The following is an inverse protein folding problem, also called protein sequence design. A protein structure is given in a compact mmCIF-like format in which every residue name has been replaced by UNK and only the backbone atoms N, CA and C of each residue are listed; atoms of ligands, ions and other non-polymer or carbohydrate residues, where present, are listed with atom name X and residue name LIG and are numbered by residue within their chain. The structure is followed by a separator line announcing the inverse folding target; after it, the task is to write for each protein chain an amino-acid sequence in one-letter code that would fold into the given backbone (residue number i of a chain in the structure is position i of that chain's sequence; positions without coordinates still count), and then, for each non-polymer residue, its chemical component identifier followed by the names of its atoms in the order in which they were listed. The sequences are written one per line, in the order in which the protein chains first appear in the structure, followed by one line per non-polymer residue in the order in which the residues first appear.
data_IF_646072861376
#
_entry.id   IF_646072861376
#
_cell.length_a   1.000
_cell.length_b   1.000
_cell.length_c   1.000
_cell.angle_alpha   90.00
_cell.angle_beta   90.00
_cell.angle_gamma   90.00
#
_symmetry.space_group_name_H-M   'P 1'
#
loop_
_entity.id
_entity.type
_entity.pdbx_description
1 polymer ?
#
# COMPACT_ATOMS: atom_id res chain seq x y z
N UNK A 1 64.20 -27.15 -13.30
CA UNK A 1 63.56 -27.75 -14.94
C UNK A 1 62.31 -26.92 -14.64
N UNK A 2 61.99 -26.01 -15.55
CA UNK A 2 62.07 -26.06 -16.55
C UNK A 2 59.98 -26.33 -16.66
N UNK A 3 59.05 -25.62 -17.15
CA UNK A 3 58.59 -24.94 -18.03
C UNK A 3 57.47 -23.73 -17.75
N UNK A 4 57.29 -22.44 -18.27
CA UNK A 4 56.94 -21.50 -19.31
C UNK A 4 55.08 -21.58 -19.24
N UNK A 5 54.70 -20.18 -19.12
CA UNK A 5 53.39 -19.94 -19.41
C UNK A 5 53.18 -19.67 -21.18
N UNK A 6 51.85 -19.55 -21.64
CA UNK A 6 51.27 -18.15 -21.42
C UNK A 6 49.45 -18.00 -21.35
N UNK A 7 48.93 -17.15 -21.34
CA UNK A 7 47.86 -17.03 -21.30
C UNK A 7 47.24 -16.61 -22.55
N UNK A 8 45.31 -16.70 -22.54
CA UNK A 8 44.22 -16.83 -23.54
C UNK A 8 43.75 -15.20 -22.85
N UNK A 9 44.09 -14.16 -23.79
CA UNK A 9 42.93 -12.83 -23.82
C UNK A 9 41.86 -13.50 -24.71
N UNK A 10 40.85 -13.13 -24.32
CA UNK A 10 39.62 -12.90 -25.59
C UNK A 10 38.42 -11.65 -24.81
N UNK A 11 38.60 -10.78 -25.64
CA UNK A 11 37.99 -9.56 -25.16
C UNK A 11 36.45 -9.65 -26.14
N UNK A 12 35.94 -8.86 -25.65
CA UNK A 12 34.94 -8.98 -26.35
C UNK A 12 33.79 -7.72 -25.31
N UNK A 13 33.94 -6.61 -25.71
CA UNK A 13 33.30 -5.37 -25.41
C UNK A 13 31.88 -5.44 -26.76
N UNK A 14 30.59 -5.02 -26.25
CA UNK A 14 29.76 -4.87 -27.84
C UNK A 14 28.93 -3.59 -26.82
N UNK A 15 28.88 -2.78 -26.40
CA UNK A 15 28.60 -1.31 -27.09
C UNK A 15 27.07 -1.10 -26.98
N UNK A 16 26.24 -0.64 -26.43
CA UNK A 16 24.86 0.07 -26.48
C UNK A 16 24.65 0.23 -27.97
N UNK A 17 23.55 0.06 -28.93
CA UNK A 17 23.08 0.67 -29.80
C UNK A 17 22.30 1.01 -29.75
N UNK A 18 21.72 2.12 -29.37
CA UNK A 18 20.64 3.08 -28.99
C UNK A 18 19.93 3.03 -30.64
N UNK A 19 18.75 2.77 -31.07
CA UNK A 19 17.88 2.93 -32.60
C UNK A 19 17.19 4.19 -32.41
N UNK A 20 17.84 4.88 -33.40
CA UNK A 20 17.41 6.54 -33.77
C UNK A 20 15.77 6.31 -34.09
N UNK A 21 14.64 6.77 -33.42
CA UNK A 21 13.06 7.13 -33.94
C UNK A 21 13.14 8.41 -34.30
N UNK A 22 12.65 8.87 -35.60
CA UNK A 22 12.77 10.10 -36.09
C UNK A 22 11.43 10.80 -35.69
N UNK A 23 11.66 11.72 -35.08
CA UNK A 23 10.63 12.71 -34.59
C UNK A 23 10.23 13.47 -36.21
N UNK A 24 8.79 13.35 -36.38
CA UNK A 24 8.48 14.67 -37.32
C UNK A 24 8.43 15.52 -36.40
N UNK A 25 8.94 16.70 -37.97
CA UNK A 25 8.84 18.49 -37.74
C UNK A 25 7.63 18.57 -37.63
N UNK A 26 7.38 19.63 -36.91
CA UNK A 26 6.13 20.63 -37.08
C UNK A 26 6.50 21.70 -38.30
N UNK A 27 4.68 21.46 -39.22
CA UNK A 27 4.62 22.65 -40.14
C UNK A 27 3.97 23.48 -39.86
N UNK A 28 3.72 24.10 -40.01
CA UNK A 28 3.17 25.95 -39.90
C UNK A 28 2.18 25.78 -40.84
N UNK A 29 0.65 26.36 -40.31
CA UNK A 29 -0.11 27.72 -40.91
C UNK A 29 -1.22 27.20 -41.76
N UNK A 30 -2.90 27.50 -41.35
CA UNK A 30 -3.88 27.80 -42.40
C UNK A 30 -5.19 28.58 -41.23
N UNK A 31 -5.63 29.73 -41.53
CA UNK A 31 -6.45 30.56 -41.04
C UNK A 31 -8.15 30.41 -42.08
N UNK A 32 -8.80 29.32 -41.46
CA UNK A 32 -10.26 29.88 -41.79
C UNK A 32 -11.21 29.94 -40.41
N UNK A 33 -11.06 31.73 -40.49
CA UNK A 33 -12.05 32.34 -40.08
C UNK A 33 -12.76 32.13 -41.84
N UNK A 34 -14.10 31.49 -41.63
CA UNK A 34 -15.30 31.79 -42.59
C UNK A 34 -16.08 30.62 -42.49
N UNK A 35 -17.47 30.53 -41.58
CA UNK A 35 -18.52 30.11 -41.37
C UNK A 35 -19.02 30.11 -40.01
N UNK A 36 -19.43 31.67 -39.61
CA UNK A 36 -20.55 31.45 -38.82
C UNK A 36 -21.70 31.83 -39.63
N UNK A 37 -22.49 30.62 -39.80
CA UNK A 37 -24.33 31.36 -39.66
C UNK A 37 -24.66 29.38 -39.78
N UNK A 38 -25.26 29.09 -38.68
CA UNK A 38 -26.60 28.27 -37.96
C UNK A 38 -26.96 27.30 -39.40
N UNK A 39 -27.09 25.75 -39.16
CA UNK A 39 -28.41 25.36 -38.05
C UNK A 39 -27.59 24.19 -37.33
N UNK A 40 -28.90 23.78 -36.29
CA UNK A 40 -28.84 22.59 -35.22
C UNK A 40 -29.08 21.51 -36.10
N UNK A 41 -27.62 20.42 -36.66
CA UNK A 41 -28.15 19.22 -36.37
C UNK A 41 -26.56 18.61 -36.74
N UNK A 42 -26.95 17.28 -36.01
CA UNK A 42 -26.05 15.93 -36.18
C UNK A 42 -24.30 16.42 -36.05
N UNK A 43 -23.77 16.73 -34.85
CA UNK A 43 -22.40 16.10 -34.31
C UNK A 43 -22.09 14.63 -33.88
N UNK A 44 -23.14 13.63 -33.52
CA UNK A 44 -23.55 12.74 -32.81
C UNK A 44 -22.95 11.55 -33.59
N UNK A 45 -22.19 11.72 -34.89
CA UNK A 45 -21.49 10.69 -35.72
C UNK A 45 -20.57 10.86 -35.90
N UNK A 46 -19.31 10.19 -35.63
CA UNK A 46 -17.98 10.31 -35.75
C UNK A 46 -17.25 11.31 -34.96
N UNK A 47 -17.14 10.78 -33.92
CA UNK A 47 -16.34 9.96 -32.83
C UNK A 47 -15.75 8.51 -32.62
N UNK A 48 -14.88 8.17 -32.72
CA UNK A 48 -14.60 6.98 -32.79
C UNK A 48 -14.68 6.45 -31.55
N UNK A 49 -15.62 5.40 -31.51
CA UNK A 49 -15.97 4.89 -30.24
C UNK A 49 -14.32 4.75 -29.35
N UNK A 50 -13.57 4.74 -29.46
CA UNK A 50 -12.02 4.71 -28.93
C UNK A 50 -11.88 5.46 -28.30
N UNK A 51 -11.91 7.07 -28.81
CA UNK A 51 -11.66 8.04 -28.26
C UNK A 51 -12.60 8.44 -27.14
N UNK A 52 -13.91 7.75 -26.83
CA UNK A 52 -14.35 8.21 -25.72
C UNK A 52 -14.38 7.54 -25.05
N UNK A 53 -14.53 6.00 -25.44
CA UNK A 53 -13.73 5.28 -24.12
C UNK A 53 -12.40 5.35 -23.64
N UNK A 54 -11.44 5.84 -24.29
CA UNK A 54 -9.76 6.53 -23.93
C UNK A 54 -10.16 7.43 -22.65
N UNK A 55 -10.84 8.93 -23.07
CA UNK A 55 -11.09 9.80 -22.14
C UNK A 55 -12.24 9.23 -20.99
N UNK A 56 -13.18 8.14 -21.21
CA UNK A 56 -13.78 8.15 -20.23
C UNK A 56 -13.05 6.46 -19.33
N UNK A 57 -12.40 6.12 -19.52
CA UNK A 57 -11.53 5.45 -18.89
C UNK A 57 -10.39 6.02 -18.14
N UNK A 58 -9.52 7.01 -18.62
CA UNK A 58 -8.74 7.91 -18.52
C UNK A 58 -9.44 9.04 -16.97
N UNK A 59 -11.00 9.29 -17.02
CA UNK A 59 -11.90 9.47 -16.23
C UNK A 59 -12.53 8.88 -15.28
N UNK A 60 -12.39 7.84 -15.52
CA UNK A 60 -12.57 6.65 -14.45
C UNK A 60 -11.46 5.84 -13.39
N UNK A 61 -10.06 5.84 -13.97
CA UNK A 61 -9.40 5.67 -13.34
C UNK A 61 -8.42 6.99 -12.83
N UNK A 62 -9.22 8.39 -13.28
CA UNK A 62 -8.91 9.54 -12.36
C UNK A 62 -9.03 9.47 -10.59
N UNK A 63 -10.46 8.46 -10.31
CA UNK A 63 -10.91 9.12 -9.21
C UNK A 63 -10.60 8.12 -8.25
N UNK A 64 -10.08 6.94 -8.48
CA UNK A 64 -9.29 6.06 -7.67
C UNK A 64 -8.23 6.58 -7.12
N UNK A 65 -7.67 8.00 -6.78
CA UNK A 65 -6.52 8.55 -6.44
C UNK A 65 -6.12 8.02 -4.89
N UNK A 66 -5.48 7.22 -4.87
CA UNK A 66 -4.90 6.23 -3.60
C UNK A 66 -4.87 7.62 -2.79
N UNK A 67 -5.13 7.79 -1.65
CA UNK A 67 -5.41 8.86 -0.68
C UNK A 67 -3.57 8.70 0.03
N UNK A 68 -2.78 9.84 -0.56
CA UNK A 68 -1.35 9.70 0.33
C UNK A 68 -1.53 10.01 1.84
N UNK A 69 -0.87 9.50 2.75
CA UNK A 69 -0.89 10.40 3.63
C UNK A 69 0.00 11.57 3.75
N UNK A 70 -0.23 12.30 5.32
CA UNK A 70 0.12 13.66 4.78
C UNK A 70 1.42 13.73 5.33
N UNK A 71 2.22 12.35 6.16
CA UNK A 71 3.55 12.35 6.43
C UNK A 71 4.01 11.12 6.55
N UNK A 72 4.85 10.59 5.88
CA UNK A 72 5.20 9.22 6.45
C UNK A 72 6.91 9.21 6.51
N UNK A 73 7.07 9.50 8.30
CA UNK A 73 8.06 9.25 8.30
C UNK A 73 8.84 7.67 8.58
N UNK A 74 9.91 7.34 8.50
CA UNK A 74 10.51 6.37 8.05
C UNK A 74 10.34 5.52 9.58
N UNK A 75 9.55 4.37 9.53
CA UNK A 75 9.42 3.58 10.84
C UNK A 75 10.98 2.48 10.81
N UNK A 76 11.52 2.65 12.03
CA UNK A 76 12.52 1.95 12.68
C UNK A 76 11.55 1.05 13.52
N UNK A 77 11.84 -0.05 13.40
CA UNK A 77 11.47 -1.14 14.62
C UNK A 77 12.95 -1.67 15.39
N UNK A 78 13.21 -1.71 16.75
CA UNK A 78 14.19 -2.23 17.28
C UNK A 78 14.42 -3.57 17.90
N UNK A 79 13.11 -4.19 17.14
CA UNK A 79 13.35 -5.48 17.43
C UNK A 79 11.90 -5.79 16.35
N UNK A 80 12.11 -7.38 15.46
CA UNK A 80 10.91 -7.69 14.99
C UNK A 80 10.81 -9.59 15.19
N UNK A 81 11.28 -9.80 15.87
CA UNK A 81 11.22 -10.98 16.59
C UNK A 81 9.87 -10.82 18.25
N UNK A 82 9.39 -11.67 18.10
CA UNK A 82 8.07 -11.49 18.85
C UNK A 82 9.30 -11.82 20.25
N UNK A 83 8.44 -12.11 21.48
CA UNK A 83 8.73 -12.19 22.91
C UNK A 83 7.81 -13.48 23.00
N UNK A 84 8.72 -14.78 22.61
CA UNK A 84 8.29 -15.98 23.25
C UNK A 84 8.50 -16.22 24.81
N UNK A 85 7.56 -17.06 25.04
CA UNK A 85 8.16 -17.95 26.75
C UNK A 85 8.49 -18.63 26.68
N UNK A 86 9.26 -19.17 27.43
CA UNK A 86 10.34 -19.49 27.74
C UNK A 86 9.39 -21.59 27.48
N UNK A 87 10.62 -22.28 26.69
CA UNK A 87 10.08 -23.54 26.57
C UNK A 87 8.43 -23.89 25.81
N UNK A 88 7.97 -22.52 25.14
CA UNK A 88 6.53 -22.96 24.53
C UNK A 88 7.17 -23.43 22.91
N UNK A 89 8.32 -23.50 22.75
CA UNK A 89 8.65 -24.16 21.43
C UNK A 89 8.60 -26.06 21.87
N UNK A 90 8.72 -26.27 23.42
CA UNK A 90 9.40 -27.85 23.27
C UNK A 90 7.68 -28.40 24.51
N UNK A 91 6.68 -27.46 24.42
CA UNK A 91 5.74 -27.97 25.33
C UNK A 91 4.44 -27.70 24.20
N UNK A 92 3.38 -28.33 23.65
CA UNK A 92 2.57 -27.82 23.10
C UNK A 92 1.62 -26.90 24.30
N UNK A 93 1.15 -27.68 25.52
CA UNK A 93 0.65 -27.01 26.44
C UNK A 93 1.31 -25.57 27.16
N UNK A 94 2.53 -25.21 26.72
CA UNK A 94 3.18 -23.67 26.72
C UNK A 94 2.76 -22.84 25.66
N UNK A 95 1.84 -22.09 25.62
CA UNK A 95 1.46 -20.78 24.92
C UNK A 95 3.05 -20.10 24.70
N UNK A 96 2.80 -19.45 23.74
CA UNK A 96 4.05 -18.70 23.20
C UNK A 96 3.42 -17.09 23.83
N UNK A 97 2.59 -16.95 23.95
CA UNK A 97 2.31 -15.19 25.12
C UNK A 97 3.23 -14.95 26.21
N UNK A 98 4.04 -14.10 25.98
CA UNK A 98 5.09 -13.81 26.91
C UNK A 98 4.54 -14.03 28.33
N UNK A 99 5.41 -14.16 29.43
CA UNK A 99 5.12 -14.36 30.44
C UNK A 99 6.36 -14.47 31.34
N UNK A 100 6.60 -13.27 32.36
CA UNK A 100 7.68 -13.16 32.94
C UNK A 100 8.27 -14.11 33.74
N UNK A 101 9.76 -14.74 33.88
CA UNK A 101 9.99 -16.27 34.45
C UNK A 101 10.12 -16.18 35.35
N UNK A 102 9.67 -16.46 36.74
CA UNK A 102 9.63 -16.14 38.19
C UNK A 102 10.44 -17.39 39.13
N UNK A 103 10.99 -18.65 38.50
CA UNK A 103 11.63 -19.97 38.97
C UNK A 103 13.01 -19.03 39.51
N UNK A 104 13.92 -19.36 40.54
CA UNK A 104 15.24 -19.46 40.96
C UNK A 104 15.88 -19.44 39.86
N UNK A 105 16.04 -20.81 39.21
CA UNK A 105 17.39 -21.49 38.21
C UNK A 105 17.04 -20.82 36.82
N UNK A 106 15.96 -20.48 37.11
CA UNK A 106 15.51 -20.36 35.67
C UNK A 106 16.69 -19.08 34.84
N UNK A 107 16.98 -19.39 33.79
CA UNK A 107 18.40 -19.31 32.98
C UNK A 107 17.73 -17.80 32.45
N UNK A 108 16.48 -17.85 32.24
CA UNK A 108 15.80 -16.27 31.33
C UNK A 108 16.06 -15.07 32.29
N UNK A 109 15.83 -15.54 33.14
CA UNK A 109 15.46 -14.78 34.33
C UNK A 109 16.94 -14.08 35.05
N UNK A 110 17.76 -14.76 35.22
CA UNK A 110 19.08 -14.05 35.22
C UNK A 110 20.19 -14.23 34.07
N UNK A 111 19.18 -13.98 33.01
CA UNK A 111 20.12 -12.97 32.09
C UNK A 111 21.32 -13.61 31.21
N UNK A 112 21.30 -15.19 31.45
CA UNK A 112 22.50 -15.76 30.63
C UNK A 112 22.28 -15.29 29.48
N UNK A 113 23.84 -15.26 28.68
CA UNK A 113 23.69 -15.22 27.51
C UNK A 113 23.56 -16.50 26.03
N UNK A 114 23.03 -16.24 24.84
CA UNK A 114 22.23 -17.34 24.21
C UNK A 114 21.04 -17.59 24.53
N UNK A 115 20.41 -16.97 25.61
CA UNK A 115 19.21 -17.13 26.24
C UNK A 115 18.45 -16.05 25.37
N UNK A 116 16.87 -16.35 25.47
CA UNK A 116 15.90 -15.30 24.47
C UNK A 116 16.04 -14.20 25.72
N UNK A 117 15.80 -13.02 25.31
CA UNK A 117 15.84 -11.90 25.72
C UNK A 117 14.32 -11.35 26.74
N UNK A 118 14.38 -10.94 27.29
CA UNK A 118 13.62 -10.05 28.20
C UNK A 118 12.97 -9.09 27.48
N UNK A 119 11.42 -8.91 27.50
CA UNK A 119 10.98 -7.23 27.03
C UNK A 119 11.26 -6.18 27.59
N UNK A 120 11.66 -5.30 28.14
CA UNK A 120 12.31 -3.78 28.63
C UNK A 120 12.20 -2.33 27.61
N UNK A 121 11.66 -1.53 28.61
CA UNK A 121 11.31 -0.41 28.14
C UNK A 121 12.29 0.37 26.27
N UNK A 122 13.47 -0.27 26.91
CA UNK A 122 14.70 0.02 25.78
C UNK A 122 14.01 -0.19 24.11
N UNK A 123 13.22 -1.36 24.55
CA UNK A 123 12.41 -1.62 22.84
C UNK A 123 11.32 -0.75 22.28
N UNK A 124 10.89 0.03 23.46
CA UNK A 124 10.18 1.05 22.71
C UNK A 124 10.32 1.72 21.64
N UNK A 125 9.01 1.67 20.44
CA UNK A 125 9.48 2.41 19.44
C UNK A 125 9.54 3.98 19.92
N UNK A 126 9.52 4.76 18.61
CA UNK A 126 9.46 6.06 18.60
C UNK A 126 7.91 6.64 18.90
N UNK A 127 8.03 7.49 19.78
CA UNK A 127 6.34 8.15 20.12
C UNK A 127 5.97 8.53 18.78
N UNK A 128 6.37 9.45 17.77
CA UNK A 128 5.83 9.41 16.63
C UNK A 128 5.07 8.44 15.98
N UNK A 129 5.84 7.44 15.77
CA UNK A 129 5.77 6.07 14.61
C UNK A 129 5.07 5.25 15.31
N UNK A 130 4.94 5.36 16.42
CA UNK A 130 4.24 4.20 17.41
C UNK A 130 2.90 3.77 16.95
N UNK A 131 1.98 3.02 16.86
CA UNK A 131 0.81 2.66 16.01
C UNK A 131 0.71 2.66 14.80
N UNK A 132 1.63 3.33 13.84
CA UNK A 132 1.30 3.74 12.85
C UNK A 132 1.52 2.76 11.71
N UNK A 133 1.23 2.27 10.61
CA UNK A 133 0.69 1.25 9.63
C UNK A 133 2.19 1.36 8.56
N UNK A 134 2.63 0.43 7.71
CA UNK A 134 3.37 0.47 6.85
C UNK A 134 3.04 1.32 5.58
N UNK A 135 1.83 1.94 5.87
CA UNK A 135 1.15 2.84 4.95
C UNK A 135 1.19 4.05 5.04
N UNK A 136 1.30 4.51 6.32
CA UNK A 136 1.91 5.64 7.18
C UNK A 136 0.01 6.38 7.59
N UNK A 137 -0.84 5.71 7.63
CA UNK A 137 -1.35 6.02 8.35
C UNK A 137 -1.74 5.26 10.11
N UNK A 138 -2.39 5.80 10.81
CA UNK A 138 -3.26 5.08 12.15
C UNK A 138 -4.12 4.84 11.79
N UNK A 139 -4.53 3.27 12.46
CA UNK A 139 -5.60 2.80 11.86
C UNK A 139 -7.16 3.12 13.36
N UNK A 140 -7.82 3.57 12.75
CA UNK A 140 -9.24 3.75 13.59
C UNK A 140 -10.19 2.60 13.18
N UNK A 141 -10.47 2.01 14.46
CA UNK A 141 -11.76 0.62 13.81
C UNK A 141 -13.07 1.41 13.76
N UNK A 142 -13.93 0.74 13.12
CA UNK A 142 -14.89 1.66 12.84
C UNK A 142 -16.33 0.59 12.87
N UNK A 143 -16.98 0.97 13.32
CA UNK A 143 -18.51 0.02 14.12
C UNK A 143 -19.37 0.12 12.80
N UNK A 144 -20.01 1.73 12.51
CA UNK A 144 -21.22 2.43 12.17
C UNK A 144 -20.64 3.17 11.51
N UNK A 145 -21.67 3.95 10.15
CA UNK A 145 -21.35 5.06 9.24
C UNK A 145 -21.14 6.68 9.78
N UNK A 146 -22.08 6.49 11.15
CA UNK A 146 -22.25 7.74 11.71
C UNK A 146 -20.17 8.22 12.39
N UNK A 147 -19.54 6.68 12.49
CA UNK A 147 -18.28 7.05 13.14
C UNK A 147 -17.11 7.29 11.53
N UNK A 148 -17.80 7.44 10.59
CA UNK A 148 -16.42 7.67 9.58
C UNK A 148 -16.68 9.31 9.64
N UNK A 149 -17.66 10.20 10.01
CA UNK A 149 -17.69 11.32 10.08
C UNK A 149 -16.64 12.02 11.11
N UNK A 150 -16.18 10.96 12.31
CA UNK A 150 -15.44 11.65 12.90
C UNK A 150 -13.92 11.82 12.13
N UNK A 151 -13.89 11.03 11.44
CA UNK A 151 -12.54 10.65 10.62
C UNK A 151 -12.50 11.92 9.79
N UNK A 152 -13.44 12.39 9.38
CA UNK A 152 -13.65 13.50 7.91
C UNK A 152 -12.59 14.38 7.93
N UNK A 153 -12.20 15.18 9.31
CA UNK A 153 -11.19 16.00 9.34
C UNK A 153 -9.77 15.53 9.26
N UNK A 154 -9.28 14.26 9.99
CA UNK A 154 -8.44 13.39 9.94
C UNK A 154 -7.79 12.59 8.94
N UNK A 155 -9.08 12.58 7.92
CA UNK A 155 -8.56 11.54 6.56
C UNK A 155 -7.00 11.13 5.84
N UNK A 156 -6.45 12.30 6.21
CA UNK A 156 -4.75 12.34 5.63
C UNK A 156 -3.99 11.42 7.02
N UNK A 157 -4.68 11.57 7.98
CA UNK A 157 -3.57 10.66 9.24
C UNK A 157 -4.14 9.45 9.71
N UNK A 158 -5.56 9.22 9.63
CA UNK A 158 -6.04 7.65 10.05
C UNK A 158 -6.59 7.25 8.47
N UNK A 159 -6.90 5.78 9.11
CA UNK A 159 -7.11 4.64 8.10
C UNK A 159 -8.28 4.31 9.05
N UNK A 160 -9.89 4.15 7.98
CA UNK A 160 -10.85 2.95 8.59
C UNK A 160 -10.50 1.78 8.89
N UNK A 161 -10.64 1.03 9.74
CA UNK A 161 -10.35 -0.71 9.55
C UNK A 161 -11.84 -1.11 10.42
N UNK A 162 -12.81 -2.02 9.27
CA UNK A 162 -14.05 -2.03 9.38
C UNK A 162 -13.95 -3.47 10.60
N UNK A 163 -14.56 -2.66 11.43
CA UNK A 163 -14.66 -4.20 12.60
C UNK A 163 -15.46 -5.32 12.70
N UNK A 164 -14.76 -6.66 12.91
CA UNK A 164 -14.99 -7.89 12.76
C UNK A 164 -16.73 -7.77 12.77
N UNK A 165 -17.17 -7.53 13.88
CA UNK A 165 -18.91 -7.92 14.07
C UNK A 165 -19.21 -7.36 12.86
N UNK A 166 -19.32 -6.05 12.09
CA UNK A 166 -20.36 -5.52 11.06
C UNK A 166 -20.57 -6.83 9.80
N UNK A 167 -21.92 -6.66 9.99
CA UNK A 167 -22.96 -7.55 8.82
C UNK A 167 -22.03 -6.93 6.61
N UNK A 168 -22.45 -7.94 6.43
CA UNK A 168 -21.82 -7.22 4.95
C UNK A 168 -22.97 -6.55 4.25
N UNK A 169 -24.40 -6.45 4.68
CA UNK A 169 -25.50 -5.26 4.63
C UNK A 169 -24.29 -3.72 4.70
N UNK A 170 -23.90 -3.67 6.34
CA UNK A 170 -23.39 -2.25 6.91
C UNK A 170 -22.12 -2.28 6.30
N UNK A 171 -21.35 -2.96 5.74
CA UNK A 171 -20.24 -2.50 5.50
C UNK A 171 -19.86 -2.24 4.00
N UNK A 172 -21.28 -2.06 3.09
CA UNK A 172 -21.43 -2.23 1.75
C UNK A 172 -21.58 -0.54 2.14
N UNK A 173 -22.73 -0.23 2.91
CA UNK A 173 -23.22 1.32 3.30
C UNK A 173 -22.08 2.22 3.88
N UNK A 174 -20.71 1.47 5.03
CA UNK A 174 -19.43 1.61 5.35
C UNK A 174 -18.84 2.46 4.46
N UNK A 175 -18.62 1.10 3.18
CA UNK A 175 -17.57 1.29 2.33
C UNK A 175 -17.92 2.65 1.06
N UNK A 176 -19.40 2.77 0.60
CA UNK A 176 -20.01 3.43 -0.32
C UNK A 176 -19.63 4.94 0.39
N UNK A 177 -19.85 5.69 2.04
CA UNK A 177 -19.78 6.19 2.52
C UNK A 177 -18.39 6.94 2.29
N UNK A 178 -17.23 6.11 2.76
CA UNK A 178 -16.20 6.07 3.08
C UNK A 178 -15.82 6.59 1.82
N UNK A 179 -15.98 6.16 0.43
CA UNK A 179 -15.53 6.86 -0.75
C UNK A 179 -15.85 8.24 -1.06
N UNK A 180 -17.25 8.65 -0.31
CA UNK A 180 -17.77 10.01 -0.70
C UNK A 180 -16.66 10.57 0.36
N UNK A 181 -16.29 10.34 1.64
CA UNK A 181 -15.67 11.07 2.28
C UNK A 181 -14.18 10.99 1.99
N UNK A 182 -14.04 10.64 1.03
CA UNK A 182 -12.44 10.22 0.68
C UNK A 182 -11.73 9.88 1.89
N UNK A 183 -12.09 8.86 2.28
CA UNK A 183 -11.27 7.94 3.87
C UNK A 183 -10.98 6.75 3.25
N UNK A 184 -9.54 6.43 3.34
CA UNK A 184 -8.84 5.13 3.10
C UNK A 184 -9.11 3.71 4.10
N UNK A 185 -9.97 3.07 3.46
CA UNK A 185 -10.52 1.83 4.29
C UNK A 185 -9.44 0.67 4.05
N UNK A 186 -8.86 -0.05 5.23
CA UNK A 186 -7.81 -0.82 5.18
C UNK A 186 -8.75 -2.75 4.47
N UNK A 187 -9.61 -2.59 4.55
CA UNK A 187 -10.44 -4.04 4.27
C UNK A 187 -11.73 -3.77 3.69
N UNK A 188 -11.88 -3.24 2.51
CA UNK A 188 -13.16 -2.77 1.71
C UNK A 188 -13.78 -4.11 0.90
N UNK A 189 -12.92 -4.99 1.04
CA UNK A 189 -13.53 -6.43 0.05
C UNK A 189 -14.03 -7.44 1.14
N UNK A 190 -13.68 -7.49 2.60
CA UNK A 190 -14.24 -7.60 3.23
C UNK A 190 -15.48 -8.50 3.62
N UNK A 191 -15.90 -9.66 3.80
CA UNK A 191 -17.44 -10.74 3.60
C UNK A 191 -18.50 -10.17 2.06
N UNK A 192 -17.33 -9.06 1.21
CA UNK A 192 -18.41 -8.76 0.09
C UNK A 192 -18.03 -9.47 -0.94
N UNK A 193 -18.87 -10.46 -1.05
CA UNK A 193 -18.49 -11.56 -2.57
C UNK A 193 -19.49 -10.81 -3.51
N UNK A 194 -18.52 -10.53 -4.55
CA UNK A 194 -19.30 -10.55 -5.85
C UNK A 194 -19.89 -11.50 -6.33
N UNK A 195 -21.26 -11.31 -6.86
CA UNK A 195 -21.99 -12.41 -7.90
C UNK A 195 -20.82 -12.84 -9.25
N UNK A 196 -20.35 -13.93 -9.01
CA UNK A 196 -19.70 -14.31 -10.31
C UNK A 196 -20.69 -13.93 -11.30
N UNK A 197 -20.83 -13.27 -12.27
CA UNK A 197 -21.05 -13.41 -13.49
C UNK A 197 -20.20 -13.90 -13.96
N UNK A 198 -20.37 -15.45 -14.90
CA UNK A 198 -20.26 -16.60 -15.82
C UNK A 198 -20.63 -15.99 -17.28
#
# INVERSE_FOLDING_TARGET
MASILPASESGGKASLAEVPIPFPVCSVAGDWKILCNRPQAGWESLLPRLIFDMVSWLFLEGIMAALRPLVKPKIVKKRTKKFIRHQSDRYVKIKRNWRKPRGIDNRVRRRFKGQILMPNIGYGSNKKTKHMLPSGFRKFLVHNVKELEVLLMCNKSYCAEIAHNVSSKNRKAIVERAAQLAIRVTNPNARLRSEENE
#
